data_IF_578342496738
#
_entry.id   IF_578342496738
#
_cell.length_a   1.000
_cell.length_b   1.000
_cell.length_c   1.000
_cell.angle_alpha   90.00
_cell.angle_beta   90.00
_cell.angle_gamma   90.00
#
_symmetry.space_group_name_H-M   'P 1'
#
loop_
_entity.id
_entity.type
_entity.pdbx_description
1 polymer ?
#
# COMPACT_ATOMS: atom_id res chain seq x y z
N UNK A 1 22.11 17.07 0.65
CA UNK A 1 21.94 16.59 2.30
C UNK A 1 20.07 16.46 1.45
N UNK A 2 19.84 15.45 1.10
CA UNK A 2 17.99 15.51 0.90
C UNK A 2 17.57 15.96 2.53
N UNK A 3 16.94 17.39 2.06
CA UNK A 3 15.75 17.66 3.50
C UNK A 3 14.92 15.81 3.96
N UNK A 4 15.48 16.35 5.50
CA UNK A 4 13.99 14.80 5.77
C UNK A 4 13.04 15.29 6.12
N UNK A 5 11.96 14.90 5.47
CA UNK A 5 10.47 15.17 5.54
C UNK A 5 10.25 14.85 6.73
N UNK A 6 9.86 15.48 7.32
CA UNK A 6 9.11 15.39 8.80
C UNK A 6 8.36 14.38 8.75
N UNK A 7 8.21 13.39 10.35
CA UNK A 7 7.08 12.81 10.06
C UNK A 7 5.59 13.23 10.07
N UNK A 8 4.80 12.48 9.33
CA UNK A 8 3.75 12.83 9.12
C UNK A 8 2.90 13.15 10.69
N UNK A 9 1.64 13.46 10.99
CA UNK A 9 0.99 14.11 11.76
C UNK A 9 0.69 12.89 12.58
N UNK A 10 0.66 12.43 13.74
CA UNK A 10 0.02 11.51 14.55
C UNK A 10 -1.08 11.72 14.56
N UNK A 11 -1.59 10.34 14.20
CA UNK A 11 -3.49 9.98 14.43
C UNK A 11 -3.87 9.50 15.34
N UNK A 12 -4.50 10.19 16.21
CA UNK A 12 -5.28 9.13 17.38
C UNK A 12 -6.16 8.14 16.31
N UNK A 13 -6.09 6.65 16.59
CA UNK A 13 -6.85 5.64 16.15
C UNK A 13 -8.67 5.73 16.59
N UNK A 14 -9.24 5.80 15.83
CA UNK A 14 -10.74 5.42 16.14
C UNK A 14 -11.66 4.61 15.19
N UNK A 15 -12.23 4.15 16.03
CA UNK A 15 -13.17 2.86 14.91
C UNK A 15 -13.67 3.17 13.83
N UNK A 16 -13.65 2.31 12.93
CA UNK A 16 -14.41 2.68 11.45
C UNK A 16 -15.98 2.64 12.56
N UNK A 17 -17.06 3.62 11.22
CA UNK A 17 -18.18 2.67 11.93
C UNK A 17 -18.67 1.54 11.85
N UNK A 18 -18.24 0.88 10.66
CA UNK A 18 -18.67 -0.78 10.83
C UNK A 18 -17.66 -1.17 11.81
N UNK A 19 -16.83 -1.01 12.41
CA UNK A 19 -16.15 -1.61 13.56
C UNK A 19 -17.15 -0.99 14.30
N UNK A 20 -17.71 -0.27 15.15
CA UNK A 20 -18.65 0.75 15.74
C UNK A 20 -19.76 -0.48 15.62
N UNK A 21 -20.37 -0.69 14.66
CA UNK A 21 -21.88 -1.60 14.38
C UNK A 21 -21.83 -2.96 14.68
N UNK A 22 -20.48 -3.41 14.35
CA UNK A 22 -19.86 -4.90 14.73
C UNK A 22 -20.40 -4.76 16.15
N UNK A 23 -19.17 -4.25 16.34
CA UNK A 23 -19.24 -4.43 18.88
C UNK A 23 -20.80 -4.30 19.01
N UNK A 24 -21.22 -3.36 18.74
CA UNK A 24 -23.00 -3.05 19.24
C UNK A 24 -23.84 -4.41 18.68
N UNK A 25 -23.49 -4.76 17.70
CA UNK A 25 -23.93 -6.18 16.94
C UNK A 25 -23.92 -7.35 18.32
N UNK A 26 -22.37 -7.58 18.51
CA UNK A 26 -22.25 -8.62 19.41
C UNK A 26 -22.62 -8.71 20.73
N UNK A 27 -22.72 -7.58 21.06
CA UNK A 27 -23.04 -6.97 22.77
C UNK A 27 -24.76 -7.28 22.51
N UNK A 28 -25.62 -6.58 21.35
CA UNK A 28 -27.37 -7.13 21.45
C UNK A 28 -27.63 -8.19 20.88
N UNK A 29 -26.51 -8.94 20.00
CA UNK A 29 -27.12 -10.76 20.12
C UNK A 29 -26.71 -11.51 21.72
N UNK A 30 -25.41 -10.74 22.32
CA UNK A 30 -25.28 -12.02 23.71
C UNK A 30 -26.22 -11.37 24.73
N UNK A 31 -26.86 -10.13 24.40
CA UNK A 31 -27.84 -9.63 25.47
C UNK A 31 -29.37 -10.31 24.89
N UNK A 32 -29.18 -10.45 23.62
CA UNK A 32 -30.74 -11.12 23.35
C UNK A 32 -30.44 -12.62 23.44
N UNK A 33 -29.58 -13.55 23.44
CA UNK A 33 -29.28 -14.35 23.49
C UNK A 33 -29.26 -14.88 25.43
N UNK A 34 -29.12 -13.86 26.17
CA UNK A 34 -29.52 -14.23 27.72
C UNK A 34 -30.52 -13.89 27.90
N UNK A 35 -31.48 -13.27 27.59
CA UNK A 35 -32.87 -12.40 27.70
C UNK A 35 -33.51 -13.75 27.41
N UNK A 36 -33.35 -14.17 26.22
CA UNK A 36 -34.31 -15.22 25.57
C UNK A 36 -33.44 -16.24 25.00
N UNK A 37 -32.97 -17.56 25.61
CA UNK A 37 -32.50 -18.49 25.29
C UNK A 37 -32.71 -18.68 23.90
N UNK A 38 -33.79 -18.80 23.48
CA UNK A 38 -34.77 -19.87 22.32
C UNK A 38 -34.09 -19.06 21.06
N UNK A 39 -33.75 -17.55 21.28
CA UNK A 39 -32.94 -16.70 20.34
C UNK A 39 -31.86 -16.85 19.59
N UNK A 40 -31.00 -17.93 20.61
CA UNK A 40 -29.68 -18.25 20.18
C UNK A 40 -29.46 -18.45 18.74
N UNK A 41 -30.06 -19.09 17.93
CA UNK A 41 -29.98 -19.50 16.80
C UNK A 41 -30.10 -17.89 15.76
N UNK A 42 -30.70 -16.98 16.38
CA UNK A 42 -30.84 -15.87 15.11
C UNK A 42 -29.73 -14.79 15.46
N UNK A 43 -29.15 -14.53 17.02
CA UNK A 43 -28.09 -13.99 17.07
C UNK A 43 -26.81 -14.76 16.92
N UNK A 44 -26.35 -15.87 16.49
CA UNK A 44 -25.43 -16.75 16.01
C UNK A 44 -25.29 -16.41 14.64
N UNK A 45 -27.05 -16.51 13.69
CA UNK A 45 -26.53 -15.92 12.51
C UNK A 45 -26.40 -14.71 11.94
N UNK A 46 -26.62 -13.85 12.78
CA UNK A 46 -26.79 -12.39 12.99
C UNK A 46 -25.04 -12.05 13.06
N UNK A 47 -24.35 -12.74 14.35
CA UNK A 47 -22.60 -13.05 14.25
C UNK A 47 -22.18 -13.29 13.31
N UNK A 48 -22.20 -14.32 12.52
CA UNK A 48 -22.20 -14.93 11.47
C UNK A 48 -21.99 -14.09 9.96
N UNK A 49 -22.85 -13.50 9.93
CA UNK A 49 -23.62 -12.23 8.76
C UNK A 49 -22.12 -11.39 8.68
N UNK A 50 -22.45 -10.84 10.09
CA UNK A 50 -21.40 -9.89 10.47
C UNK A 50 -20.09 -10.32 10.25
N UNK A 51 -20.08 -11.15 11.34
CA UNK A 51 -18.17 -11.55 10.13
C UNK A 51 -17.83 -11.87 8.52
N UNK A 52 -18.91 -12.69 7.81
CA UNK A 52 -18.89 -12.68 6.51
C UNK A 52 -18.93 -11.15 6.19
N UNK A 53 -19.28 -9.91 6.26
CA UNK A 53 -19.47 -8.92 5.94
C UNK A 53 -17.83 -8.40 6.03
N UNK A 54 -17.49 -8.29 7.22
CA UNK A 54 -16.36 -8.17 7.62
C UNK A 54 -14.97 -8.76 6.93
N UNK A 55 -15.13 -9.49 6.91
CA UNK A 55 -14.13 -10.69 5.50
C UNK A 55 -14.58 -10.27 4.45
N UNK A 56 -15.55 -9.92 4.04
CA UNK A 56 -15.48 -9.35 2.36
C UNK A 56 -15.35 -7.96 1.85
N UNK A 57 -15.23 -7.06 3.07
CA UNK A 57 -14.76 -5.85 3.07
C UNK A 57 -13.12 -5.91 3.14
N UNK A 58 -12.82 -6.77 3.96
CA UNK A 58 -10.89 -7.15 4.30
C UNK A 58 -10.76 -7.58 2.77
N UNK A 59 -11.34 -8.61 1.87
CA UNK A 59 -10.61 -8.63 0.48
C UNK A 59 -10.79 -7.73 -0.27
N UNK A 60 -11.62 -6.82 -0.17
CA UNK A 60 -11.77 -5.58 -0.86
C UNK A 60 -10.33 -4.74 -0.81
N UNK A 61 -9.35 -4.72 -1.78
CA UNK A 61 -7.98 -3.73 -1.08
C UNK A 61 -8.76 -2.74 -1.07
N UNK A 62 -9.51 -1.79 -1.91
CA UNK A 62 -9.59 -0.60 -2.11
C UNK A 62 -10.83 0.12 -0.90
N UNK A 63 -11.49 -0.74 -0.29
CA UNK A 63 -12.16 -0.43 0.65
C UNK A 63 -11.68 0.76 2.02
N UNK A 64 -12.42 1.19 2.54
CA UNK A 64 -12.51 2.22 3.24
C UNK A 64 -13.08 2.51 4.87
N UNK A 65 -13.92 0.54 4.61
CA UNK A 65 -15.17 0.28 5.55
C UNK A 65 -14.83 -0.06 6.50
N UNK A 66 -13.14 -0.56 6.80
CA UNK A 66 -12.13 -1.08 7.60
C UNK A 66 -11.57 0.26 8.27
N UNK A 67 -11.22 1.35 7.66
CA UNK A 67 -10.17 2.35 8.23
C UNK A 67 -10.03 3.07 7.07
N UNK A 68 -9.36 4.05 6.92
CA UNK A 68 -8.74 4.97 5.98
C UNK A 68 -8.00 4.14 5.07
N UNK A 69 -7.72 4.81 4.16
CA UNK A 69 -6.74 3.68 2.93
C UNK A 69 -6.66 4.85 1.71
N UNK A 70 -5.17 5.07 1.50
CA UNK A 70 -5.45 5.65 0.35
C UNK A 70 -5.08 5.05 -1.02
N UNK A 71 -6.49 5.27 -1.88
CA UNK A 71 -6.82 4.77 -2.93
C UNK A 71 -6.41 5.93 -4.22
N UNK A 72 -6.09 7.12 -3.75
CA UNK A 72 -5.54 7.75 -4.85
C UNK A 72 -4.96 9.09 -4.15
N UNK A 73 -4.04 10.07 -4.39
CA UNK A 73 -3.61 10.81 -3.72
C UNK A 73 -4.23 11.97 -2.97
N UNK A 74 -4.23 12.35 -2.18
CA UNK A 74 -4.63 13.54 -1.64
C UNK A 74 -4.84 14.94 -2.80
N UNK A 75 -5.73 15.56 -2.35
CA UNK A 75 -5.82 17.12 -3.42
C UNK A 75 -4.57 17.82 -2.70
N UNK A 76 -4.11 18.39 -4.02
CA UNK A 76 -3.44 19.66 -3.83
C UNK A 76 -3.96 20.69 -3.97
N UNK A 77 -3.81 22.06 -3.12
CA UNK A 77 -4.64 23.05 -3.58
C UNK A 77 -3.95 23.81 -4.44
N UNK A 78 -5.42 24.76 -4.60
CA UNK A 78 -5.47 25.24 -6.66
C UNK A 78 -4.03 25.86 -6.60
N UNK A 79 -3.36 25.44 -8.16
CA UNK A 79 -1.68 25.41 -8.79
C UNK A 79 -1.07 24.29 -8.63
N UNK A 80 -1.10 23.37 -8.22
CA UNK A 80 -0.45 22.13 -8.00
C UNK A 80 -0.70 21.20 -9.36
N UNK A 81 0.74 21.23 -9.30
CA UNK A 81 1.21 19.96 -10.66
C UNK A 81 0.21 18.92 -10.60
N UNK A 82 -0.73 18.42 -11.99
CA UNK A 82 -1.28 17.23 -11.93
C UNK A 82 -0.38 15.96 -11.57
N UNK A 83 -0.07 15.72 -10.73
CA UNK A 83 0.63 14.62 -9.61
C UNK A 83 0.05 13.03 -9.77
N UNK A 84 0.79 12.29 -10.04
CA UNK A 84 0.59 10.91 -10.33
C UNK A 84 1.42 10.00 -9.16
N UNK A 85 0.97 8.44 -8.60
CA UNK A 85 2.27 8.28 -7.94
C UNK A 85 2.81 6.91 -8.91
N UNK A 86 3.37 6.82 -9.23
CA UNK A 86 4.41 5.20 -9.39
C UNK A 86 4.65 4.35 -8.26
N UNK A 87 4.11 3.59 -7.73
CA UNK A 87 4.58 2.55 -6.80
C UNK A 87 5.13 1.20 -6.87
N UNK A 88 5.88 1.05 -6.32
CA UNK A 88 6.12 -0.78 -6.55
C UNK A 88 6.19 -1.68 -5.55
N UNK A 89 5.82 -2.51 -5.86
CA UNK A 89 5.24 -3.43 -3.90
C UNK A 89 6.34 -4.79 -4.02
N UNK A 90 6.96 -5.68 -3.13
CA UNK A 90 7.54 -6.60 -3.12
C UNK A 90 9.52 -6.68 -3.30
N UNK A 91 9.87 -5.90 -3.26
CA UNK A 91 11.33 -5.60 -3.63
C UNK A 91 11.39 -5.37 -2.23
N UNK A 92 13.25 -4.89 -2.15
CA UNK A 92 13.79 -4.62 -3.10
C UNK A 92 14.75 -5.96 -3.97
N UNK A 93 14.83 -6.35 -5.40
CA UNK A 93 14.80 -7.18 -5.97
C UNK A 93 16.32 -7.14 -6.51
N UNK A 94 17.31 -7.78 -6.73
CA UNK A 94 18.84 -7.52 -7.18
C UNK A 94 19.11 -7.63 -8.58
N UNK A 95 18.21 -8.15 -8.97
CA UNK A 95 17.99 -8.31 -10.45
C UNK A 95 17.07 -6.98 -11.36
N UNK A 96 16.47 -6.82 -10.72
CA UNK A 96 14.66 -6.26 -10.97
C UNK A 96 15.23 -4.54 -10.68
N UNK A 97 15.27 -4.40 -9.46
CA UNK A 97 14.97 -2.58 -9.00
C UNK A 97 16.17 -1.61 -9.13
N UNK A 98 16.92 -2.56 -9.33
CA UNK A 98 18.51 -1.44 -9.81
C UNK A 98 18.09 -1.02 -11.88
N UNK A 99 17.17 -2.04 -12.53
CA UNK A 99 17.25 -1.53 -14.02
C UNK A 99 15.90 -0.48 -13.81
N UNK A 100 14.88 -0.99 -12.93
CA UNK A 100 14.06 -0.09 -12.48
C UNK A 100 14.00 1.58 -12.51
N UNK A 101 15.56 1.62 -11.38
CA UNK A 101 15.73 2.85 -10.95
C UNK A 101 16.37 3.37 -12.29
N UNK A 102 16.88 2.74 -12.73
CA UNK A 102 18.06 3.21 -14.11
C UNK A 102 17.03 4.14 -14.78
N UNK A 103 15.64 3.42 -14.99
CA UNK A 103 14.41 3.60 -16.28
C UNK A 103 14.04 5.17 -15.67
N UNK A 104 13.74 5.23 -14.18
CA UNK A 104 13.04 6.22 -13.81
C UNK A 104 13.97 6.68 -14.09
N UNK A 105 15.30 7.22 -13.41
CA UNK A 105 15.95 8.13 -13.35
C UNK A 105 16.52 8.59 -15.09
N UNK A 106 16.37 7.84 -16.03
CA UNK A 106 16.41 8.04 -17.14
C UNK A 106 15.01 9.60 -17.83
N UNK A 107 14.03 9.13 -16.94
CA UNK A 107 12.72 9.60 -17.27
C UNK A 107 12.42 11.06 -16.18
N UNK A 108 13.60 10.78 -15.18
CA UNK A 108 13.84 11.97 -14.04
C UNK A 108 12.31 11.57 -13.60
N UNK A 109 11.79 10.57 -13.34
CA UNK A 109 10.78 10.00 -12.33
C UNK A 109 10.74 9.78 -10.73
N UNK A 110 9.87 9.90 -10.64
CA UNK A 110 10.23 9.71 -8.24
C UNK A 110 8.77 8.66 -8.34
N UNK A 111 9.17 7.80 -7.52
CA UNK A 111 8.42 6.66 -7.09
C UNK A 111 8.68 6.12 -5.37
N UNK A 112 7.48 5.32 -5.42
CA UNK A 112 7.70 4.82 -3.91
C UNK A 112 7.57 3.55 -3.90
N UNK A 113 8.39 2.94 -3.05
CA UNK A 113 8.74 1.52 -3.12
C UNK A 113 8.32 1.04 -1.60
N UNK A 114 7.43 0.11 -1.85
CA UNK A 114 7.11 -0.76 -0.44
C UNK A 114 7.35 -1.74 -0.27
N UNK A 115 8.45 -2.23 0.73
CA UNK A 115 9.74 -2.70 0.55
C UNK A 115 9.47 -4.21 1.97
N UNK A 116 9.49 -5.42 1.38
CA UNK A 116 9.49 -6.56 2.14
C UNK A 116 10.68 -6.07 3.46
N UNK A 117 10.71 -6.11 4.58
CA UNK A 117 12.00 -6.06 5.52
C UNK A 117 12.90 -7.12 5.37
N UNK A 118 12.49 -8.24 5.39
CA UNK A 118 13.33 -9.51 5.54
C UNK A 118 14.23 -9.11 3.69
N UNK A 119 13.92 -8.64 2.54
CA UNK A 119 14.60 -8.43 1.54
C UNK A 119 16.08 -7.36 1.67
N UNK A 120 14.78 -6.07 2.24
CA UNK A 120 15.72 -5.01 2.78
C UNK A 120 16.31 -5.90 3.97
N UNK A 121 16.89 -6.57 4.80
CA UNK A 121 17.88 -6.48 5.62
C UNK A 121 18.79 -7.58 4.56
N UNK A 122 18.15 -8.28 3.73
CA UNK A 122 19.00 -8.77 2.70
C UNK A 122 19.99 -8.10 1.96
N UNK A 123 19.58 -6.96 1.43
CA UNK A 123 19.95 -6.37 -0.10
C UNK A 123 19.59 -4.81 0.33
N UNK A 124 20.41 -4.31 1.91
CA UNK A 124 20.78 -3.14 2.65
C UNK A 124 21.21 -2.14 1.87
N UNK A 125 22.53 -2.47 1.44
CA UNK A 125 23.11 -1.65 0.03
C UNK A 125 22.25 -1.06 -0.85
N UNK A 126 21.17 -1.65 -1.28
CA UNK A 126 20.08 -1.73 -2.54
C UNK A 126 18.94 -0.68 -1.70
N UNK A 127 18.33 -0.91 -0.51
CA UNK A 127 17.28 0.18 -0.07
C UNK A 127 18.27 1.06 0.07
N UNK A 128 19.31 1.45 0.88
CA UNK A 128 20.20 2.75 0.78
C UNK A 128 19.92 3.25 -0.67
N UNK A 129 20.14 2.89 -2.12
CA UNK A 129 20.30 3.44 -3.38
C UNK A 129 18.94 3.76 -3.70
N UNK A 130 17.70 3.22 -3.46
CA UNK A 130 16.97 3.91 -3.47
C UNK A 130 16.47 4.72 -3.03
N UNK A 131 16.82 5.39 -1.74
CA UNK A 131 16.93 6.85 -1.47
C UNK A 131 17.41 7.79 -1.49
N UNK A 132 18.70 7.05 -1.87
CA UNK A 132 20.30 7.97 -2.68
C UNK A 132 19.83 8.80 -4.25
N UNK A 133 18.67 7.64 -4.64
CA UNK A 133 17.96 8.41 -6.07
C UNK A 133 16.83 9.39 -5.72
N UNK A 134 16.70 10.17 -4.50
CA UNK A 134 15.73 10.52 -4.20
C UNK A 134 13.98 9.79 -4.10
N UNK A 135 14.01 8.66 -4.53
CA UNK A 135 12.52 7.38 -4.34
C UNK A 135 12.14 7.46 -2.52
N UNK A 136 11.17 6.75 -2.32
CA UNK A 136 10.93 6.71 -1.14
C UNK A 136 10.62 5.15 -0.15
N UNK A 137 11.14 4.78 0.14
CA UNK A 137 10.98 3.01 1.14
C UNK A 137 9.97 3.26 2.13
N UNK A 138 8.87 2.35 2.01
CA UNK A 138 7.76 2.12 2.52
C UNK A 138 7.55 0.85 2.72
N UNK A 139 6.57 0.85 3.94
CA UNK A 139 6.82 -0.81 4.96
C UNK A 139 5.69 -1.65 3.98
N UNK A 140 6.05 -2.67 3.63
CA UNK A 140 5.59 -3.60 2.84
C UNK A 140 5.15 -5.22 3.50
N UNK A 141 5.24 -4.52 4.89
CA UNK A 141 5.46 -6.21 5.96
C UNK A 141 7.00 -6.65 6.04
N UNK A 142 7.24 -7.49 7.14
CA UNK A 142 8.32 -8.22 7.38
C UNK A 142 8.84 -9.45 6.25
N UNK A 143 7.93 -9.95 6.33
CA UNK A 143 8.09 -11.22 5.68
C UNK A 143 6.74 -11.49 4.10
N UNK A 144 6.09 -10.65 4.00
CA UNK A 144 5.24 -10.80 2.87
C UNK A 144 4.46 -12.09 2.92
N UNK A 145 3.46 -12.54 3.94
CA UNK A 145 3.23 -13.57 4.21
C UNK A 145 1.43 -14.09 3.32
N UNK A 146 1.43 -15.05 2.76
CA UNK A 146 -0.34 -15.12 1.98
C UNK A 146 -1.07 -14.56 3.22
N UNK A 147 -0.95 -15.46 4.63
CA UNK A 147 -2.20 -15.54 5.47
C UNK A 147 -1.99 -13.96 5.86
N UNK A 148 -1.36 -12.93 5.72
CA UNK A 148 -1.32 -11.92 6.25
C UNK A 148 -2.68 -11.07 7.05
N UNK A 149 -3.71 -11.18 5.88
CA UNK A 149 -4.78 -10.89 6.59
C UNK A 149 -5.43 -11.87 7.84
N UNK A 150 -5.32 -13.08 7.89
CA UNK A 150 -5.56 -13.88 8.82
C UNK A 150 -4.95 -13.79 10.47
N UNK A 151 -3.70 -12.64 10.22
CA UNK A 151 -3.15 -12.56 11.53
C UNK A 151 -3.97 -11.50 12.37
N UNK A 152 -3.71 -12.37 13.44
CA UNK A 152 -4.54 -11.34 14.93
C UNK A 152 -3.04 -10.68 15.19
N UNK A 153 -3.87 -9.46 16.65
CA UNK A 153 -3.52 -7.99 16.51
C UNK A 153 -2.23 -8.26 16.99
N UNK A 154 -1.62 -9.33 17.56
CA UNK A 154 -0.07 -8.90 18.18
C UNK A 154 0.76 -9.23 16.70
N UNK A 155 0.54 -10.57 16.20
CA UNK A 155 1.54 -10.98 14.91
C UNK A 155 1.21 -9.76 13.61
N UNK A 156 0.24 -9.11 13.37
CA UNK A 156 0.18 -7.97 12.72
C UNK A 156 1.37 -6.97 13.20
N UNK A 157 1.28 -6.34 14.32
CA UNK A 157 1.95 -5.56 15.03
C UNK A 157 3.90 -6.12 14.54
N UNK A 158 3.99 -7.03 15.01
CA UNK A 158 4.93 -7.71 14.88
C UNK A 158 5.90 -7.35 13.80
N UNK A 159 4.95 -7.87 12.57
CA UNK A 159 4.82 -7.87 11.25
C UNK A 159 5.24 -6.43 10.68
N UNK A 160 4.47 -5.45 11.13
CA UNK A 160 4.83 -4.05 10.87
C UNK A 160 6.05 -3.51 11.43
N UNK A 161 6.47 -3.68 13.03
CA UNK A 161 7.51 -2.99 13.51
C UNK A 161 8.81 -3.80 13.37
N UNK A 162 8.98 -5.01 13.09
CA UNK A 162 10.14 -5.90 12.17
C UNK A 162 10.50 -4.76 10.73
N UNK A 163 9.49 -5.04 9.66
CA UNK A 163 9.59 -4.25 8.66
C UNK A 163 10.19 -2.26 8.91
N UNK A 164 10.07 -2.30 10.13
CA UNK A 164 9.94 -0.75 9.97
C UNK A 164 11.59 -0.49 10.46
N UNK A 165 12.15 -1.24 11.44
CA UNK A 165 13.62 -1.45 11.87
C UNK A 165 14.25 -1.92 10.70
N UNK A 166 13.91 -2.88 10.14
CA UNK A 166 14.64 -3.20 8.61
C UNK A 166 14.82 -2.03 8.08
N UNK A 167 13.90 -0.68 7.83
CA UNK A 167 13.97 0.20 6.43
C UNK A 167 15.31 1.15 7.55
N UNK A 168 14.65 1.70 8.56
CA UNK A 168 15.62 2.73 9.60
C UNK A 168 17.23 2.33 9.41
N UNK A 169 17.19 0.75 9.94
CA UNK A 169 18.37 0.31 10.41
C UNK A 169 19.71 0.48 8.80
N UNK A 170 19.11 -0.05 7.50
CA UNK A 170 19.29 0.04 6.18
C UNK A 170 19.56 1.46 5.56
N UNK A 171 18.19 2.76 6.16
CA UNK A 171 18.62 3.49 4.89
C UNK A 171 18.68 5.08 6.43
N UNK A 172 18.17 5.02 7.29
CA UNK A 172 18.20 6.08 8.61
C UNK A 172 16.89 6.85 8.10
N UNK A 173 15.83 6.07 7.70
CA UNK A 173 14.32 6.86 7.24
C UNK A 173 13.41 5.88 8.08
N UNK A 174 12.50 6.58 8.41
CA UNK A 174 10.87 5.85 9.10
C UNK A 174 10.12 5.94 8.16
N UNK A 175 9.39 5.04 7.36
CA UNK A 175 8.61 4.04 6.67
C UNK A 175 7.44 5.14 7.80
N UNK A 176 6.02 6.06 6.79
CA UNK A 176 4.99 6.44 6.83
C UNK A 176 4.00 6.02 6.26
N UNK A 177 3.94 5.17 5.11
CA UNK A 177 2.94 4.51 4.54
C UNK A 177 2.83 2.86 5.19
N UNK A 178 2.20 2.25 4.82
CA UNK A 178 1.78 0.77 4.81
C UNK A 178 1.11 0.08 3.88
N UNK A 179 1.27 -0.66 2.94
CA UNK A 179 0.34 -1.29 2.27
C UNK A 179 0.26 -2.67 2.15
N UNK A 180 -0.72 -3.38 2.26
CA UNK A 180 -1.05 -5.03 2.77
C UNK A 180 -0.61 -5.73 1.98
N UNK A 181 -0.06 -6.61 2.03
CA UNK A 181 0.31 -8.10 1.39
C UNK A 181 -1.05 -8.38 0.19
N UNK A 182 -0.67 -8.34 -0.83
CA UNK A 182 -2.06 -8.65 -2.19
C UNK A 182 -3.32 -7.62 -1.35
N UNK A 183 -3.16 -6.28 -0.96
CA UNK A 183 -3.96 -5.49 -0.45
C UNK A 183 -4.96 -6.17 0.41
N UNK A 184 -4.68 -7.22 1.27
CA UNK A 184 -6.17 -8.18 2.31
C UNK A 184 -5.63 -7.49 3.37
N UNK A 185 -6.85 -7.14 4.21
CA UNK A 185 -6.44 -6.55 5.51
C UNK A 185 -7.91 -7.26 6.27
N UNK A 186 -7.64 -7.40 7.70
CA UNK A 186 -8.71 -7.74 8.41
C UNK A 186 -9.16 -6.15 9.66
N UNK A 187 -10.08 -6.58 10.41
CA UNK A 187 -9.91 -5.02 11.36
C UNK A 187 -9.08 -4.71 12.46
N UNK A 188 -8.07 -5.73 12.54
CA UNK A 188 -7.21 -5.41 13.73
C UNK A 188 -5.42 -4.74 12.72
N UNK A 189 -5.86 -4.39 11.41
CA UNK A 189 -4.52 -3.87 11.01
C UNK A 189 -4.92 -2.34 11.09
N UNK A 190 -5.61 -1.25 10.83
CA UNK A 190 -5.89 -0.06 11.40
C UNK A 190 -5.70 0.23 12.86
N UNK A 191 -5.63 -0.47 13.45
CA UNK A 191 -5.22 0.25 14.89
C UNK A 191 -4.17 0.04 15.42
N UNK A 192 -3.49 -1.11 14.25
CA UNK A 192 -1.31 -1.75 14.54
C UNK A 192 -0.70 -0.23 13.53
N UNK A 193 -1.72 0.12 12.92
CA UNK A 193 -0.83 0.99 11.64
C UNK A 193 -1.02 2.20 12.10
N UNK A 194 -1.91 2.73 13.61
CA UNK A 194 -2.37 3.67 14.10
C UNK A 194 -1.35 4.13 15.23
N UNK A 195 -0.89 2.64 16.18
CA UNK A 195 0.08 2.50 16.90
C UNK A 195 1.39 2.72 16.09
N UNK A 196 1.59 2.49 15.19
CA UNK A 196 2.98 2.71 14.46
C UNK A 196 3.59 3.97 13.37
N UNK A 197 2.10 4.97 14.06
CA UNK A 197 1.93 6.35 13.02
C UNK A 197 1.96 5.74 11.29
N UNK A 198 1.91 4.72 10.97
CA UNK A 198 1.69 4.94 9.41
C UNK A 198 -0.43 5.06 8.28
N UNK A 199 0.10 5.12 7.87
CA UNK A 199 -1.11 5.70 6.52
C UNK A 199 -0.90 4.31 5.73
N UNK A 200 -2.36 3.36 5.54
CA UNK A 200 -2.47 2.50 4.66
C UNK A 200 -3.04 2.97 3.31
N UNK A 201 -1.99 2.23 2.60
CA UNK A 201 -2.16 3.07 0.80
C UNK A 201 -2.42 1.90 0.24
N UNK A 202 -3.56 1.62 -0.87
CA UNK A 202 -3.58 1.09 -1.54
C UNK A 202 -3.46 1.61 -3.18
N UNK A 203 -4.45 1.11 -4.25
CA UNK A 203 -4.03 1.98 -5.55
C UNK A 203 -4.87 2.03 -6.32
N UNK A 204 -5.17 2.78 -7.29
CA UNK A 204 -6.10 3.28 -8.35
C UNK A 204 -6.29 2.08 -9.30
N UNK A 205 -4.92 1.84 -9.37
CA UNK A 205 -4.90 1.14 -10.84
C UNK A 205 -3.91 -0.06 -10.43
N UNK A 206 -4.10 -1.60 -11.57
CA UNK A 206 -3.23 -2.46 -10.89
C UNK A 206 -3.04 -2.98 -11.91
N UNK A 207 -1.77 -3.45 -12.72
CA UNK A 207 -1.21 -4.13 -13.97
C UNK A 207 -1.50 -5.43 -13.45
N UNK A 208 -1.72 -6.42 -12.93
CA UNK A 208 -1.54 -7.32 -12.75
C UNK A 208 -0.31 -8.08 -13.01
N UNK A 209 0.87 -7.66 -13.22
CA UNK A 209 2.16 -7.59 -13.84
C UNK A 209 3.24 -8.70 -12.39
N UNK A 210 2.64 -9.32 -11.33
CA UNK A 210 2.65 -10.38 -11.21
C UNK A 210 2.30 -11.60 -11.75
N UNK A 211 1.47 -11.64 -12.33
CA UNK A 211 0.46 -12.66 -13.06
C UNK A 211 1.02 -12.34 -14.42
N UNK A 212 0.90 -11.68 -15.12
CA UNK A 212 0.61 -11.33 -16.49
C UNK A 212 2.37 -10.93 -17.05
N UNK A 213 2.80 -12.15 -17.89
CA UNK A 213 4.28 -11.42 -18.47
C UNK A 213 4.22 -10.47 -19.86
N UNK A 214 2.67 -10.51 -20.31
CA UNK A 214 1.96 -9.79 -21.65
C UNK A 214 2.68 -8.32 -21.24
N UNK A 215 3.52 -7.42 -21.67
CA UNK A 215 3.53 -6.22 -21.30
C UNK A 215 2.67 -5.41 -21.45
N UNK A 216 2.22 -5.18 -22.91
CA UNK A 216 1.03 -4.49 -23.36
C UNK A 216 -0.23 -4.62 -23.14
N UNK A 217 -0.64 -5.86 -22.28
CA UNK A 217 -1.78 -5.89 -21.73
C UNK A 217 -1.56 -5.36 -20.00
N UNK A 218 -0.29 -5.80 -19.13
CA UNK A 218 -0.33 -4.67 -18.19
C UNK A 218 -0.07 -3.39 -18.59
N UNK A 219 0.33 -2.47 -19.28
CA UNK A 219 0.00 -1.09 -19.86
C UNK A 219 -1.07 -0.47 -20.04
N UNK A 220 -1.43 -1.65 -20.88
CA UNK A 220 -2.93 -0.75 -20.92
C UNK A 220 -3.94 -0.57 -19.43
N UNK A 221 -4.11 -1.68 -18.73
CA UNK A 221 -4.69 -1.94 -17.48
C UNK A 221 -4.23 -0.48 -16.80
N UNK A 222 -3.04 0.25 -17.10
CA UNK A 222 -2.38 1.14 -16.06
C UNK A 222 -2.60 2.77 -17.01
N UNK A 223 -3.09 2.24 -18.40
CA UNK A 223 -2.90 3.51 -18.73
C UNK A 223 -4.20 3.92 -19.36
N UNK A 224 -5.39 3.12 -19.01
CA UNK A 224 -6.49 3.60 -19.41
C UNK A 224 -7.61 4.40 -18.63
N UNK A 225 -7.77 5.38 -19.12
CA UNK A 225 -8.08 6.62 -18.26
C UNK A 225 -7.36 6.88 -17.32
N UNK A 226 -5.97 6.81 -17.64
CA UNK A 226 -4.75 7.84 -16.91
C UNK A 226 -5.54 9.32 -16.10
N UNK A 227 -5.29 9.75 -15.05
CA UNK A 227 -5.62 10.96 -14.84
C UNK A 227 -4.57 11.05 -13.51
N UNK A 228 -4.82 12.67 -12.94
CA UNK A 228 -4.30 12.70 -11.83
C UNK A 228 -5.19 12.73 -10.52
N UNK A 229 -3.89 12.03 -10.00
CA UNK A 229 -3.97 11.59 -8.41
C UNK A 229 -4.32 10.43 -8.08
N UNK A 230 -3.72 9.35 -9.72
CA UNK A 230 -3.68 7.99 -9.85
C UNK A 230 -3.06 7.75 -8.95
N UNK A 231 -3.06 6.32 -8.35
CA UNK A 231 -1.77 6.07 -7.34
C UNK A 231 -1.50 4.63 -8.22
N UNK A 232 -0.96 4.38 -9.26
CA UNK A 232 -0.44 3.14 -9.98
C UNK A 232 0.42 1.66 -9.34
N UNK A 233 0.46 0.79 -9.17
CA UNK A 233 0.89 -0.47 -8.74
C UNK A 233 1.26 -1.19 -9.89
N UNK A 234 3.01 -1.40 -9.63
CA UNK A 234 3.64 -2.13 -10.18
C UNK A 234 4.60 -3.17 -9.02
N UNK A 235 5.40 -4.04 -9.79
CA UNK A 235 6.23 -4.85 -8.59
C UNK A 235 7.27 -4.83 -8.95
N UNK A 236 8.90 -4.16 -8.10
CA UNK A 236 9.78 -4.11 -8.79
C UNK A 236 10.30 -5.97 -8.14
N UNK A 237 9.84 -6.40 -6.60
CA UNK A 237 9.87 -7.66 -6.75
C UNK A 237 8.60 -8.74 -7.37
N UNK A 238 8.97 -9.98 -7.68
CA UNK A 238 7.87 -11.10 -8.10
C UNK A 238 7.25 -10.82 -9.45
N UNK A 239 7.40 -9.74 -10.33
CA UNK A 239 7.17 -9.49 -11.75
C UNK A 239 6.91 -10.60 -12.80
N UNK A 240 6.25 -10.89 -13.12
CA UNK A 240 5.91 -12.16 -14.56
C UNK A 240 7.05 -11.89 -15.05
N UNK A 241 7.58 -13.13 -15.95
CA UNK A 241 8.86 -13.19 -17.21
C UNK A 241 7.98 -12.97 -18.21
N UNK A 242 8.37 -11.92 -18.92
CA UNK A 242 8.03 -11.88 -20.35
C UNK A 242 8.27 -13.08 -21.07
N UNK A 243 7.98 -13.48 -22.54
CA UNK A 243 8.79 -14.79 -23.36
C UNK A 243 9.78 -14.47 -23.90
N UNK A 244 10.42 -13.44 -23.47
CA UNK A 244 12.15 -13.11 -23.16
C UNK A 244 12.83 -13.32 -22.24
N UNK A 245 12.03 -14.15 -21.38
CA UNK A 245 12.53 -14.05 -19.88
C UNK A 245 12.62 -12.88 -19.24
N UNK A 246 12.89 -11.10 -19.47
CA UNK A 246 12.50 -10.23 -18.47
C UNK A 246 11.91 -10.28 -18.07
N UNK A 247 11.82 -9.61 -16.45
CA UNK A 247 10.81 -9.11 -15.64
C UNK A 247 9.83 -7.93 -16.60
N UNK A 248 8.27 -8.29 -16.41
CA UNK A 248 7.09 -7.69 -17.79
C UNK A 248 7.55 -6.57 -16.87
N UNK A 249 7.96 -5.80 -15.57
CA UNK A 249 7.89 -4.53 -15.46
C UNK A 249 9.22 -3.83 -16.20
N UNK A 250 9.79 -4.00 -16.66
CA UNK A 250 10.95 -3.55 -17.37
C UNK A 250 10.43 -3.49 -18.76
N UNK A 251 9.61 -3.92 -19.41
CA UNK A 251 9.39 -3.84 -20.61
C UNK A 251 8.24 -2.59 -20.28
N UNK A 252 7.42 -2.81 -19.66
CA UNK A 252 6.20 -2.08 -19.15
C UNK A 252 6.61 -0.31 -18.80
N UNK A 253 7.66 -0.54 -17.74
CA UNK A 253 7.74 1.13 -17.43
C UNK A 253 8.46 2.29 -18.24
N UNK A 254 9.03 2.23 -19.49
CA UNK A 254 9.44 2.99 -19.91
C UNK A 254 8.14 3.77 -21.07
N UNK A 255 6.57 2.27 -21.74
CA UNK A 255 5.74 3.50 -22.40
C UNK A 255 5.18 3.70 -21.20
N UNK A 256 4.69 3.53 -20.10
CA UNK A 256 4.10 4.23 -18.93
C UNK A 256 4.76 5.18 -18.53
N UNK A 257 6.00 5.64 -18.08
CA UNK A 257 6.23 6.73 -18.43
C UNK A 257 6.08 7.80 -19.01
N UNK A 258 6.68 7.38 -20.60
CA UNK A 258 6.04 8.18 -21.50
C UNK A 258 4.25 8.54 -21.63
N UNK A 259 3.42 8.03 -21.49
CA UNK A 259 1.96 7.77 -21.46
C UNK A 259 1.75 9.17 -20.24
N UNK A 260 2.52 8.53 -19.03
CA UNK A 260 1.94 9.63 -18.11
C UNK A 260 2.57 11.18 -18.39
N UNK A 261 3.98 11.16 -18.89
CA UNK A 261 4.22 12.73 -19.65
C UNK A 261 3.34 13.07 -20.92
N UNK A 262 2.60 12.36 -21.86
CA UNK A 262 1.96 12.59 -23.05
C UNK A 262 0.60 13.16 -21.99
N UNK A 263 0.27 12.51 -21.09
CA UNK A 263 -1.20 13.54 -20.30
C UNK A 263 -0.76 14.56 -19.41
N UNK A 264 0.66 15.15 -19.67
CA UNK A 264 0.91 16.15 -18.83
C UNK A 264 0.68 15.75 -17.11
N UNK A 265 1.24 14.54 -16.65
CA UNK A 265 1.09 14.28 -15.25
C UNK A 265 2.57 14.46 -14.77
N UNK A 266 2.84 14.63 -13.46
CA UNK A 266 4.23 14.81 -12.62
C UNK A 266 4.43 13.57 -11.75
N UNK A 267 5.07 12.28 -11.75
CA UNK A 267 5.32 11.28 -10.91
C UNK A 267 6.25 11.85 -9.59
N UNK A 268 5.40 11.21 -8.59
CA UNK A 268 5.24 11.82 -7.18
C UNK A 268 5.59 10.62 -6.11
N UNK A 269 6.40 10.94 -5.31
CA UNK A 269 6.67 10.51 -4.29
C UNK A 269 5.35 10.46 -3.31
N UNK A 270 5.07 9.61 -2.40
CA UNK A 270 3.54 9.28 -1.75
C UNK A 270 4.13 10.78 -0.51
N UNK A 271 5.21 10.72 0.27
CA UNK A 271 5.24 11.73 1.03
C UNK A 271 5.67 12.89 0.35
N UNK A 272 5.93 13.14 -0.85
CA UNK A 272 6.25 14.60 -1.70
C UNK A 272 4.44 14.76 -1.97
N UNK A 273 3.72 14.10 -2.18
CA UNK A 273 2.42 14.16 -1.96
C UNK A 273 1.28 14.66 -0.69
N UNK A 274 2.08 13.98 -0.09
CA UNK A 274 1.25 14.45 1.38
C UNK A 274 1.81 15.79 2.02
N UNK A 275 3.07 15.96 1.81
CA UNK A 275 3.65 17.08 2.11
C UNK A 275 3.02 18.34 1.48
N UNK A 276 2.54 18.15 0.16
CA UNK A 276 1.83 19.16 -0.29
C UNK A 276 0.67 19.67 0.13
N UNK A 277 -0.08 18.10 0.10
CA UNK A 277 -1.42 18.43 0.92
C UNK A 277 -1.93 19.15 2.24
N UNK A 278 -0.22 19.11 3.16
CA UNK A 278 -0.58 19.54 4.45
C UNK A 278 -0.27 21.29 4.37
N UNK A 279 0.34 21.04 3.41
CA UNK A 279 0.82 22.70 2.94
C UNK A 279 -0.31 23.72 2.09
N UNK A 280 -1.21 23.09 1.81
CA UNK A 280 -2.16 23.67 1.12
C UNK A 280 -3.38 24.37 2.21
N UNK A 281 -3.71 25.50 2.30
CA UNK A 281 -4.95 25.81 3.26
C UNK A 281 -5.67 25.71 2.94
#
# INVERSE_FOLDING_TARGET
MPAYAPPLARRPWRPAPLIRGSVALHLAAAGAALARPQWWPWALSAVVADHVLLGAVGLWPRSKLLGPNWTRLPEAGAGGAAAIAITFDDGPDPDVTPRVLALLDEHRARATFFCVGARVNRHPALAREIVARGHTIENHSQRHLHRFSLLGPRALADEIARAQQAILAATGEVAQFFRAPAGLRNPFLEPALARANLRLVSWTRRGFDTVSGRAQSVLGRLTRGLEARDILLLHDGRSARTTTGSAVVLEVLPPLLAAIAAAGLTPVTLRAAADRAARSP
#
